data_IF_208892594975
#
_entry.id   IF_208892594975
#
_cell.length_a   1.000
_cell.length_b   1.000
_cell.length_c   1.000
_cell.angle_alpha   90.00
_cell.angle_beta   90.00
_cell.angle_gamma   90.00
#
_symmetry.space_group_name_H-M   'P 1'
#
loop_
_entity.id
_entity.type
_entity.pdbx_description
1 polymer ?
#
# COMPACT_ATOMS: atom_id res chain seq x y z
N UNK A 1 -38.40 -34.09 -12.02
CA UNK A 1 -37.78 -33.70 -13.00
C UNK A 1 -37.32 -31.71 -12.49
N UNK A 2 -38.35 -31.55 -11.91
CA UNK A 2 -37.99 -30.14 -11.36
C UNK A 2 -36.75 -29.63 -10.86
N UNK A 3 -36.28 -30.61 -9.90
CA UNK A 3 -35.08 -30.22 -8.92
C UNK A 3 -33.60 -30.48 -9.52
N UNK A 4 -33.93 -30.92 -10.62
CA UNK A 4 -32.20 -30.89 -11.35
C UNK A 4 -32.15 -29.64 -12.20
N UNK A 5 -33.49 -29.35 -12.69
CA UNK A 5 -33.22 -27.59 -13.02
C UNK A 5 -32.80 -26.92 -12.04
N UNK A 6 -33.63 -26.69 -11.03
CA UNK A 6 -33.26 -25.67 -10.15
C UNK A 6 -31.68 -25.84 -9.39
N UNK A 7 -31.27 -26.97 -9.12
CA UNK A 7 -30.00 -27.60 -9.19
C UNK A 7 -28.83 -26.76 -9.97
N UNK A 8 -29.39 -26.65 -11.48
CA UNK A 8 -28.13 -26.51 -12.48
C UNK A 8 -28.34 -24.76 -12.99
N UNK A 9 -29.61 -24.20 -12.44
CA UNK A 9 -29.84 -22.96 -12.20
C UNK A 9 -28.99 -21.94 -11.09
N UNK A 10 -29.16 -22.79 -10.15
CA UNK A 10 -28.31 -22.13 -8.73
C UNK A 10 -26.56 -22.50 -9.03
N UNK A 11 -26.14 -23.50 -9.16
CA UNK A 11 -25.12 -23.37 -9.47
C UNK A 11 -24.37 -22.46 -10.81
N UNK A 12 -24.80 -22.56 -12.34
CA UNK A 12 -24.95 -21.55 -13.24
C UNK A 12 -24.76 -19.98 -12.37
N UNK A 13 -25.77 -19.85 -11.36
CA UNK A 13 -25.94 -18.42 -11.01
C UNK A 13 -24.35 -18.00 -10.00
N UNK A 14 -24.46 -18.91 -8.88
CA UNK A 14 -22.74 -19.54 -7.99
C UNK A 14 -22.01 -18.98 -9.03
N UNK A 15 -21.70 -19.84 -9.91
CA UNK A 15 -20.51 -19.42 -10.63
C UNK A 15 -20.37 -17.92 -11.79
N UNK A 16 -21.30 -17.43 -11.94
CA UNK A 16 -21.82 -16.19 -12.71
C UNK A 16 -21.01 -15.32 -11.82
N UNK A 17 -21.59 -15.21 -10.40
CA UNK A 17 -21.41 -14.51 -9.13
C UNK A 17 -19.65 -14.29 -8.47
N UNK A 18 -19.43 -15.83 -8.66
CA UNK A 18 -17.86 -15.57 -8.55
C UNK A 18 -17.11 -15.17 -9.38
N UNK A 19 -17.54 -15.38 -10.57
CA UNK A 19 -16.89 -14.68 -12.14
C UNK A 19 -17.20 -13.46 -12.00
N UNK A 20 -17.60 -12.18 -11.22
CA UNK A 20 -17.98 -11.20 -11.41
C UNK A 20 -17.51 -10.51 -10.23
N UNK A 21 -17.31 -11.19 -9.22
CA UNK A 21 -16.64 -10.94 -8.20
C UNK A 21 -15.25 -11.09 -8.46
N UNK A 22 -14.59 -11.88 -8.86
CA UNK A 22 -13.40 -12.00 -9.35
C UNK A 22 -12.51 -11.10 -10.80
N UNK A 23 -14.16 -10.42 -11.35
CA UNK A 23 -13.81 -9.52 -11.93
C UNK A 23 -13.49 -7.96 -11.34
N UNK A 24 -14.53 -7.90 -10.70
CA UNK A 24 -14.48 -6.64 -9.86
C UNK A 24 -13.53 -6.61 -8.74
N UNK A 25 -12.74 -7.34 -8.13
CA UNK A 25 -11.59 -7.75 -7.20
C UNK A 25 -10.24 -7.54 -8.65
N UNK A 26 -9.84 -8.04 -9.47
CA UNK A 26 -8.98 -7.80 -10.39
C UNK A 26 -8.88 -5.86 -10.92
N UNK A 27 -10.35 -5.72 -11.52
CA UNK A 27 -10.57 -4.45 -11.57
C UNK A 27 -9.69 -3.33 -10.73
N UNK A 28 -10.40 -3.48 -9.11
CA UNK A 28 -9.77 -2.90 -8.07
C UNK A 28 -7.97 -3.04 -7.83
N UNK A 29 -7.70 -3.91 -8.06
CA UNK A 29 -5.99 -4.22 -8.02
C UNK A 29 -5.59 -3.17 -9.25
N UNK A 30 -5.70 -2.94 -10.35
CA UNK A 30 -5.26 -2.72 -11.62
C UNK A 30 -5.58 -1.11 -10.83
N UNK A 31 -6.65 -0.43 -10.71
CA UNK A 31 -6.89 0.75 -10.69
C UNK A 31 -6.25 1.14 -9.41
N UNK A 32 -6.02 0.60 -8.44
CA UNK A 32 -4.91 0.88 -7.32
C UNK A 32 -3.51 0.96 -7.47
N UNK A 33 -3.01 0.06 -8.38
CA UNK A 33 -1.62 0.21 -9.05
C UNK A 33 -1.88 1.44 -9.57
N UNK A 34 -2.46 2.09 -10.17
CA UNK A 34 -2.32 2.70 -11.18
C UNK A 34 -2.69 4.56 -10.85
N UNK A 35 -3.35 4.01 -9.72
CA UNK A 35 -3.22 5.59 -8.58
C UNK A 35 -2.21 5.62 -7.72
N UNK A 36 -1.31 4.73 -7.14
CA UNK A 36 -0.17 4.64 -6.14
C UNK A 36 1.08 4.83 -7.17
N UNK A 37 1.12 4.89 -8.36
CA UNK A 37 1.99 5.26 -9.23
C UNK A 37 1.85 7.16 -9.50
N UNK A 38 0.76 7.50 -9.60
CA UNK A 38 0.42 8.90 -9.24
C UNK A 38 0.22 9.82 -8.13
N UNK A 39 0.12 8.94 -6.92
CA UNK A 39 0.20 9.29 -5.45
C UNK A 39 2.12 9.58 -5.26
N UNK A 40 2.77 8.52 -5.94
CA UNK A 40 4.12 8.85 -5.50
C UNK A 40 4.29 10.10 -6.85
N UNK A 41 4.41 10.13 -7.77
CA UNK A 41 4.78 11.37 -8.55
C UNK A 41 4.30 12.59 -8.84
N UNK A 42 2.94 12.25 -7.70
CA UNK A 42 2.72 13.83 -7.06
C UNK A 42 2.30 14.23 -5.77
N UNK A 43 3.21 13.36 -4.83
CA UNK A 43 3.61 13.16 -3.52
C UNK A 43 2.42 13.62 -2.39
N UNK A 44 1.06 12.90 -3.40
CA UNK A 44 -0.42 13.12 -2.76
C UNK A 44 -1.43 11.77 -2.41
N UNK A 45 -1.24 12.00 -1.16
CA UNK A 45 -2.95 10.59 -1.26
C UNK A 45 -4.21 10.70 -1.31
N UNK A 46 -4.65 11.83 -1.72
CA UNK A 46 -5.39 12.37 -2.51
C UNK A 46 -6.81 11.12 -3.06
N UNK A 47 -6.17 10.88 -4.45
CA UNK A 47 -6.54 10.13 -5.32
C UNK A 47 -6.45 8.42 -4.34
N UNK A 48 -6.16 7.80 -3.70
CA UNK A 48 -6.62 6.89 -3.35
C UNK A 48 -7.32 6.62 -2.03
N UNK A 49 -7.29 8.00 -1.02
CA UNK A 49 -8.46 8.20 -0.50
C UNK A 49 -9.94 8.26 -0.58
N UNK A 50 -9.58 8.89 -1.81
CA UNK A 50 -11.15 8.80 -2.98
C UNK A 50 -11.54 7.58 -3.12
N UNK A 51 -10.85 6.62 -3.51
CA UNK A 51 -10.78 5.45 -4.25
C UNK A 51 -11.34 4.75 -2.40
N UNK A 52 -10.87 4.64 -1.87
CA UNK A 52 -10.85 4.21 -0.14
C UNK A 52 -12.71 4.25 0.22
N UNK A 53 -12.90 5.75 -0.09
CA UNK A 53 -14.04 6.25 0.44
C UNK A 53 -15.48 6.02 -1.10
N UNK A 54 -15.00 5.75 -2.29
CA UNK A 54 -16.01 4.68 -2.99
C UNK A 54 -16.30 3.43 -3.25
N UNK A 55 -15.10 2.42 -2.58
CA UNK A 55 -15.29 1.27 -1.95
C UNK A 55 -16.11 1.14 -0.78
N UNK A 56 -15.84 2.16 0.37
CA UNK A 56 -16.69 1.64 1.45
C UNK A 56 -18.04 2.07 1.82
N UNK A 57 -18.29 2.58 0.69
CA UNK A 57 -20.15 2.84 0.22
C UNK A 57 -20.40 1.75 -0.29
N UNK A 58 -20.17 0.67 -1.04
CA UNK A 58 -20.36 -0.44 -1.39
C UNK A 58 -20.42 -1.83 -0.30
N UNK A 59 -21.89 -1.82 0.11
CA UNK A 59 -22.07 -2.72 1.19
C UNK A 59 -21.45 -4.08 1.41
N UNK A 60 -21.12 -4.96 -0.08
CA UNK A 60 -21.20 -6.26 0.01
C UNK A 60 -20.18 -6.57 -0.57
N UNK A 61 -19.02 -5.61 -1.31
CA UNK A 61 -18.26 -6.06 -1.72
C UNK A 61 -16.72 -5.47 -0.64
N UNK A 62 -17.15 -4.35 -0.15
CA UNK A 62 -16.15 -3.62 0.20
C UNK A 62 -15.18 -4.16 1.25
N UNK A 63 -14.96 -5.25 1.72
CA UNK A 63 -13.98 -5.98 2.37
C UNK A 63 -12.91 -6.50 1.06
N UNK A 64 -13.57 -7.27 0.50
CA UNK A 64 -12.85 -7.98 -0.84
C UNK A 64 -12.36 -7.40 -1.46
N UNK A 65 -12.29 -6.00 -1.57
CA UNK A 65 -11.62 -5.49 -2.58
C UNK A 65 -11.07 -4.20 -1.69
N UNK A 66 -11.08 -4.07 -0.35
CA UNK A 66 -9.99 -3.13 0.59
C UNK A 66 -9.11 -3.97 0.78
N UNK A 67 -9.40 -5.50 1.17
CA UNK A 67 -8.39 -6.38 1.19
C UNK A 67 -7.54 -6.88 0.33
N UNK A 68 -7.76 -6.41 -0.91
CA UNK A 68 -7.18 -6.80 -2.74
C UNK A 68 -6.51 -5.57 -2.78
N UNK A 69 -6.82 -4.26 -2.40
CA UNK A 69 -6.10 -3.11 -2.21
C UNK A 69 -4.54 -3.41 -1.38
N UNK A 70 -5.00 -3.53 0.01
CA UNK A 70 -3.97 -3.25 1.10
C UNK A 70 -3.35 -4.64 0.83
N UNK A 71 -3.06 -5.72 -0.32
CA UNK A 71 -2.27 -6.67 -0.67
C UNK A 71 -1.10 -5.47 -1.43
N UNK A 72 -1.79 -4.66 -2.50
CA UNK A 72 -1.09 -4.04 -3.55
C UNK A 72 -0.28 -3.32 -2.87
N UNK A 73 -1.24 -1.73 -1.71
CA UNK A 73 -0.21 -0.96 -1.46
C UNK A 73 0.84 -2.06 -0.66
N UNK A 74 0.90 -3.30 0.47
CA UNK A 74 1.70 -3.91 0.88
C UNK A 74 3.12 -4.53 0.08
N UNK A 75 2.57 -4.86 -0.69
CA UNK A 75 4.02 -5.50 -2.26
C UNK A 75 3.86 -4.51 -2.57
N UNK A 76 3.87 -3.17 -3.07
CA UNK A 76 4.31 -1.73 -3.75
C UNK A 76 4.97 -1.52 -2.05
N UNK A 77 4.88 -1.12 -1.27
CA UNK A 77 5.70 -0.48 -0.09
C UNK A 77 6.90 -1.54 0.55
N UNK A 78 6.46 -2.98 -0.31
CA UNK A 78 7.62 -3.64 0.04
C UNK A 78 8.93 -3.84 -0.78
N UNK A 79 8.39 -3.18 -2.17
CA UNK A 79 9.22 -2.92 -3.49
C UNK A 79 9.83 -1.88 -3.04
N UNK A 80 9.60 -0.81 -2.58
CA UNK A 80 10.18 0.42 -2.18
C UNK A 80 11.03 0.51 -1.26
N UNK A 81 10.77 -0.66 -0.31
CA UNK A 81 11.91 -0.97 0.85
C UNK A 81 13.01 -1.46 0.41
N UNK A 82 12.72 -2.82 -0.27
CA UNK A 82 13.51 -3.36 -1.14
C UNK A 82 14.67 -2.64 -1.79
N UNK A 83 14.23 -1.17 -2.76
CA UNK A 83 14.98 -0.59 -3.70
C UNK A 83 15.82 0.81 -2.76
N UNK A 84 15.08 1.08 -1.44
CA UNK A 84 15.61 2.15 -0.16
C UNK A 84 17.13 1.05 0.32
N UNK A 85 17.24 -0.42 0.64
CA UNK A 85 18.36 -0.86 0.91
C UNK A 85 19.49 -0.77 0.05
N UNK A 86 18.76 -1.32 -1.39
CA UNK A 86 19.59 -1.21 -2.60
C UNK A 86 20.10 0.29 -2.83
N UNK A 87 19.55 1.31 -2.59
CA UNK A 87 20.24 2.18 -3.05
C UNK A 87 20.96 2.56 -1.81
N UNK A 88 21.00 2.28 -0.58
CA UNK A 88 21.68 2.81 1.23
C UNK A 88 22.79 2.28 0.57
N UNK A 89 22.92 1.10 0.14
CA UNK A 89 24.65 -0.23 -0.26
C UNK A 89 24.79 0.38 -1.44
N UNK A 90 24.40 1.08 -2.65
CA UNK A 90 25.09 1.70 -3.40
C UNK A 90 25.81 2.81 -3.01
N UNK A 91 25.19 3.44 -2.45
CA UNK A 91 25.90 4.71 -1.29
C UNK A 91 26.88 4.97 -0.36
N UNK A 92 26.83 3.36 0.20
CA UNK A 92 27.55 3.67 1.36
C UNK A 92 29.07 2.99 0.45
N UNK A 93 28.88 1.98 -0.59
CA UNK A 93 30.02 1.54 -1.64
C UNK A 93 30.69 2.68 -1.96
N UNK A 94 29.87 3.81 -2.80
CA UNK A 94 30.50 4.74 -3.33
C UNK A 94 31.34 5.41 -2.78
N UNK A 95 30.67 5.99 -1.10
CA UNK A 95 31.14 6.50 -0.09
C UNK A 95 32.56 5.52 0.26
N UNK A 96 32.63 4.61 0.08
CA UNK A 96 34.02 4.26 0.53
C UNK A 96 34.53 4.03 -0.08
N UNK A 97 34.47 3.95 -1.56
CA UNK A 97 35.65 4.03 -2.85
C UNK A 97 36.27 5.20 -3.02
N UNK A 98 35.45 6.42 -2.68
CA UNK A 98 35.82 7.29 -3.12
C UNK A 98 36.56 8.39 -1.77
N UNK A 99 35.86 7.81 -0.49
CA UNK A 99 36.54 9.08 0.43
C UNK A 99 37.09 7.62 2.16
N UNK A 100 37.15 6.53 1.33
CA UNK A 100 37.39 5.51 1.99
C UNK A 100 36.70 5.33 3.26
N UNK A 101 35.36 5.93 3.39
CA UNK A 101 34.24 5.96 4.69
C UNK A 101 33.59 4.53 4.74
N UNK A 102 34.05 4.00 5.71
CA UNK A 102 32.89 2.42 6.13
C UNK A 102 32.30 2.68 6.63
N UNK A 103 31.08 2.89 5.56
CA UNK A 103 29.36 2.98 6.48
C UNK A 103 28.54 1.98 6.78
N UNK A 104 28.00 1.27 7.46
CA UNK A 104 26.76 -0.33 7.30
C UNK A 104 25.66 0.62 6.58
N UNK A 105 25.25 0.23 5.14
CA UNK A 105 23.99 0.78 5.09
C UNK A 105 22.54 1.09 5.76
N UNK A 106 22.78 0.39 6.29
CA UNK A 106 21.72 0.47 7.80
C UNK A 106 22.31 2.38 8.28
N UNK A 107 23.16 2.69 8.56
CA UNK A 107 23.84 3.79 8.88
C UNK A 107 23.37 5.06 8.21
N UNK A 108 23.90 4.50 6.57
CA UNK A 108 23.86 4.93 5.26
C UNK A 108 22.15 6.20 5.71
N UNK A 109 21.08 4.49 5.89
CA UNK A 109 19.64 4.68 5.93
C UNK A 109 19.37 5.93 6.95
N UNK A 110 19.94 5.75 8.18
CA UNK A 110 19.40 6.52 9.33
C UNK A 110 20.29 7.78 9.50
N UNK A 111 21.15 7.95 8.35
CA UNK A 111 21.44 9.18 7.86
C UNK A 111 20.82 9.72 6.82
N UNK A 112 20.40 9.73 6.42
CA UNK A 112 19.25 10.11 5.05
C UNK A 112 17.75 10.54 5.97
N UNK A 113 17.36 9.30 6.59
CA UNK A 113 16.04 9.01 7.34
C UNK A 113 15.95 10.03 8.46
N UNK A 114 15.27 11.32 8.27
CA UNK A 114 14.86 11.87 9.09
C UNK A 114 16.37 13.43 9.15
N UNK A 115 16.69 13.21 8.08
CA UNK A 115 18.17 14.75 7.38
C UNK A 115 16.62 15.66 7.58
N UNK A 116 16.68 16.90 7.86
CA UNK A 116 16.37 18.19 7.04
C UNK A 116 16.63 18.30 5.65
N UNK A 117 15.81 18.96 5.05
CA UNK A 117 16.27 19.70 3.44
C UNK A 117 17.60 20.28 3.67
N UNK A 118 17.61 20.74 4.75
CA UNK A 118 19.15 21.77 4.51
C UNK A 118 19.79 20.90 5.46
N UNK A 119 20.01 19.78 5.58
CA UNK A 119 21.02 19.09 5.78
C UNK A 119 21.78 17.87 5.01
N UNK A 120 20.69 17.53 4.54
CA UNK A 120 20.65 17.03 3.43
C UNK A 120 21.55 17.98 1.92
N UNK A 121 21.22 19.16 2.06
CA UNK A 121 21.59 20.02 1.11
C UNK A 121 23.36 20.56 1.03
N UNK A 122 23.71 20.46 2.71
CA UNK A 122 24.80 20.56 3.37
C UNK A 122 25.59 19.66 3.05
N UNK A 123 25.31 18.36 3.17
CA UNK A 123 25.79 16.88 2.52
C UNK A 123 25.86 17.22 1.30
N UNK A 124 25.36 17.23 0.40
CA UNK A 124 25.41 17.46 -0.97
C UNK A 124 26.36 18.67 -1.40
N UNK A 125 26.37 19.35 -0.49
CA UNK A 125 27.54 20.71 -0.93
C UNK A 125 29.00 20.06 -0.71
N UNK A 126 28.83 19.54 0.39
CA UNK A 126 30.06 18.98 0.72
C UNK A 126 30.99 18.18 0.12
N UNK A 127 29.79 17.01 -0.26
CA UNK A 127 30.31 16.28 -1.19
C UNK A 127 30.59 17.02 -2.62
N UNK A 128 29.91 17.57 -3.04
CA UNK A 128 30.09 18.06 -4.38
C UNK A 128 31.14 19.34 -4.45
N UNK A 129 31.66 20.00 -3.45
CA UNK A 129 33.33 20.37 -2.76
C UNK A 129 34.21 19.59 -3.15
N UNK A 130 33.92 18.00 -2.70
CA UNK A 130 35.71 17.22 -2.69
C UNK A 130 35.86 16.73 -4.04
N UNK A 131 34.82 17.08 -4.83
CA UNK A 131 35.00 16.09 -6.17
C UNK A 131 35.67 17.23 -7.39
N UNK A 132 35.87 17.99 -7.13
CA UNK A 132 36.35 19.06 -8.45
C UNK A 132 37.22 18.37 -8.92
N UNK A 133 37.71 17.40 -9.47
CA UNK A 133 38.50 16.99 -10.45
C UNK A 133 37.62 16.98 -11.92
N UNK A 134 38.49 16.82 -12.85
CA UNK A 134 38.06 17.39 -14.49
C UNK A 134 37.39 16.40 -15.26
N UNK A 135 37.37 14.87 -14.55
CA UNK A 135 36.34 14.20 -14.79
C UNK A 135 35.23 13.18 -14.36
N UNK A 136 35.05 14.47 -13.25
CA UNK A 136 33.40 14.11 -12.76
C UNK A 136 32.47 14.57 -13.38
N UNK A 137 31.26 13.85 -13.93
CA UNK A 137 30.32 13.76 -15.04
C UNK A 137 29.28 14.20 -13.39
N UNK A 138 28.40 15.64 -13.63
CA UNK A 138 27.62 15.94 -12.41
C UNK A 138 26.32 15.01 -12.98
N UNK A 139 26.49 14.65 -14.22
CA UNK A 139 24.82 13.69 -14.89
C UNK A 139 24.90 12.44 -14.64
N UNK A 140 26.44 11.81 -14.05
CA UNK A 140 26.37 10.33 -13.88
C UNK A 140 25.52 10.13 -12.30
N UNK A 141 24.46 8.92 -12.75
CA UNK A 141 24.08 8.44 -11.55
C UNK A 141 24.36 7.89 -9.92
N UNK A 142 25.51 7.38 -10.87
CA UNK A 142 26.43 6.72 -9.99
C UNK A 142 27.39 7.86 -9.30
N UNK A 143 27.01 9.33 -9.24
CA UNK A 143 27.75 10.29 -8.52
C UNK A 143 26.96 10.73 -7.14
N UNK A 144 27.43 10.58 -6.13
CA UNK A 144 26.81 10.39 -4.99
C UNK A 144 26.07 11.65 -4.74
N UNK A 145 26.33 12.93 -5.03
CA UNK A 145 24.95 13.62 -5.08
C UNK A 145 23.74 13.19 -5.47
N UNK A 146 23.60 13.12 -6.60
CA UNK A 146 22.78 12.04 -7.24
C UNK A 146 22.23 10.96 -6.71
N UNK A 147 22.70 10.42 -6.10
CA UNK A 147 22.62 9.12 -4.83
C UNK A 147 21.59 9.25 -3.70
N UNK A 148 22.46 10.18 -3.06
CA UNK A 148 21.49 11.16 -2.12
C UNK A 148 20.51 11.32 -2.23
N UNK A 149 20.14 12.47 -3.59
CA UNK A 149 18.41 12.96 -3.52
C UNK A 149 17.73 12.12 -3.83
N UNK A 150 18.33 10.62 -4.53
CA UNK A 150 17.35 9.52 -5.20
C UNK A 150 17.33 8.98 -3.95
N UNK A 151 17.68 8.97 -2.78
CA UNK A 151 17.45 8.37 -1.56
C UNK A 151 16.67 8.87 -0.95
N UNK A 152 16.56 10.27 -0.62
CA UNK A 152 15.74 11.32 -0.23
C UNK A 152 14.91 11.28 -0.81
N UNK A 153 14.60 11.27 -1.96
CA UNK A 153 13.07 11.24 -2.36
C UNK A 153 12.33 9.68 -1.99
N UNK A 154 13.11 9.28 -2.08
CA UNK A 154 12.67 7.57 -2.04
C UNK A 154 12.07 7.04 -0.79
N UNK A 155 12.76 7.83 0.59
CA UNK A 155 12.30 7.85 1.53
C UNK A 155 10.95 8.71 2.44
N UNK A 156 10.91 9.77 1.07
CA UNK A 156 9.29 10.60 0.98
C UNK A 156 8.53 9.95 0.43
N UNK A 157 8.40 8.98 -0.59
CA UNK A 157 7.92 8.33 -1.23
C UNK A 157 7.78 7.13 0.06
N UNK A 158 8.56 6.23 0.58
CA UNK A 158 8.28 5.77 1.93
C UNK A 158 7.08 5.92 2.81
N UNK A 159 7.60 7.03 2.81
CA UNK A 159 6.77 8.20 4.32
C UNK A 159 5.57 7.79 3.63
N UNK A 160 4.81 8.28 2.54
CA UNK A 160 3.83 8.40 1.79
C UNK A 160 3.15 7.10 1.82
N UNK A 161 3.83 6.37 1.22
CA UNK A 161 3.42 4.67 0.97
C UNK A 161 3.35 4.02 2.53
N UNK A 162 4.06 4.26 3.54
CA UNK A 162 3.67 3.98 4.81
C UNK A 162 1.95 4.40 5.86
N UNK A 163 2.12 5.94 5.08
CA UNK A 163 0.55 6.70 5.65
C UNK A 163 -0.27 5.74 4.45
N UNK A 164 0.02 5.35 3.37
CA UNK A 164 -1.30 4.83 2.43
C UNK A 164 -1.43 3.66 3.01
N UNK A 165 -0.86 2.66 3.60
CA UNK A 165 -0.75 1.52 4.00
C UNK A 165 -2.09 1.28 5.31
N UNK A 166 -1.13 2.21 5.76
CA UNK A 166 -1.77 1.96 7.55
C UNK A 166 -3.36 2.82 7.39
N UNK A 167 -3.55 3.80 6.24
CA UNK A 167 -4.69 4.63 6.25
C UNK A 167 -5.65 2.77 5.37
N UNK A 168 -5.02 2.71 4.70
CA UNK A 168 -6.32 1.20 3.86
C UNK A 168 -6.46 0.02 4.94
N UNK A 169 -5.46 -0.17 5.85
CA UNK A 169 -5.29 -1.04 6.85
C UNK A 169 -6.54 -1.03 7.96
N UNK A 170 -6.67 0.60 8.36
CA UNK A 170 -7.48 0.91 9.53
C UNK A 170 -9.42 1.06 8.98
N UNK A 171 -9.05 1.30 7.46
CA UNK A 171 -10.40 1.18 6.91
C UNK A 171 -11.09 -0.53 7.14
N UNK A 172 -9.87 -1.46 6.58
CA UNK A 172 -10.03 -2.84 6.18
C UNK A 172 -10.87 -3.18 7.67
N UNK A 173 -9.67 -2.77 9.17
CA UNK A 173 -10.21 -3.26 10.32
C UNK A 173 -11.65 -2.87 10.66
N UNK A 174 -11.90 -1.43 10.40
CA UNK A 174 -13.39 -0.54 10.89
C UNK A 174 -14.44 -1.40 9.94
N UNK A 175 -14.28 -1.83 8.65
CA UNK A 175 -15.14 -2.51 8.23
C UNK A 175 -15.32 -3.78 8.67
N UNK A 176 -14.35 -4.87 9.07
CA UNK A 176 -14.29 -6.04 9.80
C UNK A 176 -15.43 -5.94 10.89
N UNK A 177 -14.74 -4.95 12.02
CA UNK A 177 -15.62 -5.04 13.21
C UNK A 177 -16.96 -4.26 12.77
N UNK A 178 -17.45 -3.47 11.34
CA UNK A 178 -19.11 -3.19 11.16
C UNK A 178 -19.54 -4.33 11.06
N UNK A 179 -18.91 -5.41 9.87
CA UNK A 179 -19.60 -6.26 9.91
C UNK A 179 -19.61 -7.80 10.52
N UNK A 180 -19.02 -7.59 11.61
CA UNK A 180 -18.94 -8.37 12.74
C UNK A 180 -20.65 -8.05 13.93
N UNK A 181 -20.22 -6.62 13.90
CA UNK A 181 -21.23 -6.18 14.85
C UNK A 181 -22.89 -6.45 14.36
N UNK A 182 -23.16 -6.45 12.77
CA UNK A 182 -24.09 -6.74 12.06
C UNK A 182 -24.85 -7.86 11.84
N UNK A 183 -23.28 -8.93 12.18
CA UNK A 183 -24.12 -10.01 12.05
C UNK A 183 -24.28 -10.65 13.38
N UNK A 184 -23.98 -10.11 14.24
CA UNK A 184 -24.12 -10.54 15.93
C UNK A 184 -25.56 -10.08 16.12
N UNK A 185 -25.75 -8.85 15.78
CA UNK A 185 -27.20 -8.08 15.98
C UNK A 185 -28.36 -9.06 15.02
N UNK A 186 -28.17 -9.23 13.91
CA UNK A 186 -28.95 -10.23 13.52
C UNK A 186 -29.11 -11.64 13.30
N UNK A 187 -27.75 -12.01 14.63
CA UNK A 187 -27.90 -13.41 15.19
C UNK A 187 -28.83 -13.15 16.92
N UNK A 188 -28.88 -12.13 17.00
CA UNK A 188 -29.55 -11.80 18.23
C UNK A 188 -31.30 -11.40 18.33
N UNK A 189 -31.53 -11.02 17.08
CA UNK A 189 -32.84 -11.39 16.52
C UNK A 189 -33.55 -12.66 16.19
N UNK A 190 -33.62 -13.27 17.83
CA UNK A 190 -34.30 -14.27 17.93
C UNK A 190 -35.58 -14.29 16.73
N UNK A 191 -35.25 -16.13 16.15
CA UNK A 191 -36.69 -16.38 15.79
C UNK A 191 -37.66 -16.26 16.49
N UNK A 192 -38.87 -15.27 15.85
CA UNK A 192 -40.12 -15.63 16.80
C UNK A 192 -40.81 -17.00 16.98
N UNK A 193 -40.69 -17.53 18.44
CA UNK A 193 -40.95 -18.62 18.46
C UNK A 193 -42.00 -18.62 19.56
N UNK A 194 -43.34 -18.10 19.19
CA UNK A 194 -44.13 -18.28 20.36
C UNK A 194 -45.31 -17.52 20.64
N UNK A 195 -46.31 -17.45 19.16
CA UNK A 195 -47.56 -17.03 19.80
C UNK A 195 -48.33 -18.38 19.16
N UNK A 196 -47.75 -19.26 19.07
CA UNK A 196 -48.57 -20.87 18.49
C UNK A 196 -48.86 -22.05 19.64
N UNK A 197 -48.35 -21.77 20.67
CA UNK A 197 -49.23 -22.35 21.99
C UNK A 197 -49.98 -21.93 23.41
N UNK A 198 -51.01 -22.41 21.94
CA UNK A 198 -52.93 -22.54 22.45
C UNK A 198 -52.81 -23.27 23.18
N UNK A 199 -53.17 -22.75 24.48
CA UNK A 199 -53.77 -23.79 25.78
C UNK A 199 -54.71 -23.86 25.57
N UNK A 200 -55.44 -25.09 25.41
CA UNK A 200 -56.92 -25.39 25.09
C UNK A 200 -56.92 -25.68 26.58
N UNK A 201 -57.56 -25.02 27.43
CA UNK A 201 -58.66 -25.03 28.39
C UNK A 201 -60.10 -25.75 27.91
#
# INVERSE_FOLDING_TARGET
>A
MSENRRRMTAMQLAEWLEQFVFSAANGVRAETVGILDRCLESGRADELEALVNRIVMQPETRLDMLSEMAEVVEGRLNELRQLHFERCESLAGTLRTLWEIELPAAAVRDLVSGASENDLLAMMSALASDLTDEDDDPDDPAHPVNQLESLARLDDDLSLMGYLYEFVDDWTIAMEMIAFRSAWEQRGAAPDFGDGFGVAH
#
